data_IF_446323687726
#
_entry.id   IF_446323687726
#
_cell.length_a   1.000
_cell.length_b   1.000
_cell.length_c   1.000
_cell.angle_alpha   90.00
_cell.angle_beta   90.00
_cell.angle_gamma   90.00
#
_symmetry.space_group_name_H-M   'P 1'
#
loop_
_entity.id
_entity.type
_entity.pdbx_description
1 polymer ?
#
# COMPACT_ATOMS: atom_id res chain seq x y z
N UNK A 1 -13.58 6.91 -4.36
CA UNK A 1 -14.72 6.91 -3.27
C UNK A 1 -15.56 7.48 -4.15
N UNK A 2 -15.27 8.47 -4.39
CA UNK A 2 -15.90 9.53 -5.01
C UNK A 2 -16.26 9.75 -6.62
N UNK A 3 -15.36 8.60 -7.22
CA UNK A 3 -15.55 8.23 -8.55
C UNK A 3 -16.92 7.21 -8.20
N UNK A 4 -17.61 6.90 -7.48
CA UNK A 4 -18.65 6.48 -7.49
C UNK A 4 -19.85 7.01 -6.48
N UNK A 5 -19.65 8.22 -6.80
CA UNK A 5 -20.70 9.35 -5.96
C UNK A 5 -21.08 8.41 -4.43
N UNK A 6 -19.72 8.52 -3.77
CA UNK A 6 -20.22 8.34 -2.51
C UNK A 6 -18.85 9.80 -1.66
N UNK A 7 -19.73 10.06 -0.92
CA UNK A 7 -18.83 11.67 -0.23
C UNK A 7 -17.54 10.63 0.65
N UNK A 8 -16.69 11.24 0.73
CA UNK A 8 -15.82 11.38 1.94
C UNK A 8 -16.53 11.00 3.49
N UNK A 9 -17.09 11.98 3.72
CA UNK A 9 -18.31 12.27 5.36
C UNK A 9 -19.11 11.60 5.35
N UNK A 10 -19.73 10.81 4.12
CA UNK A 10 -20.84 9.44 4.36
C UNK A 10 -20.04 8.29 4.83
N UNK A 11 -18.79 8.06 4.79
CA UNK A 11 -17.67 6.67 5.56
C UNK A 11 -18.04 7.12 7.02
N UNK A 12 -16.71 8.71 7.29
CA UNK A 12 -16.99 8.61 8.50
C UNK A 12 -18.04 8.55 9.47
N UNK A 13 -18.96 9.48 8.54
CA UNK A 13 -20.51 8.88 9.67
C UNK A 13 -20.81 8.03 9.65
N UNK A 14 -20.87 7.29 8.84
CA UNK A 14 -21.73 5.52 8.78
C UNK A 14 -20.12 4.97 10.07
N UNK A 15 -19.48 5.36 9.76
CA UNK A 15 -18.14 4.26 10.68
C UNK A 15 -18.64 4.36 12.06
N UNK A 16 -19.41 5.16 12.63
CA UNK A 16 -19.81 5.80 13.64
C UNK A 16 -20.98 4.78 14.65
N UNK A 17 -21.69 4.52 13.13
CA UNK A 17 -23.12 3.96 13.37
C UNK A 17 -23.19 2.62 13.46
N UNK A 18 -22.10 1.75 13.70
CA UNK A 18 -22.11 0.64 14.06
C UNK A 18 -22.11 -0.06 12.61
N UNK A 19 -22.00 -1.50 12.98
CA UNK A 19 -21.75 -2.70 11.84
C UNK A 19 -22.92 -3.03 10.94
N UNK A 20 -23.64 -2.71 11.07
CA UNK A 20 -25.24 -3.14 9.96
C UNK A 20 -25.08 -1.75 9.03
N UNK A 21 -24.72 -0.41 9.35
CA UNK A 21 -24.83 0.53 8.53
C UNK A 21 -23.48 -0.12 7.56
N UNK A 22 -22.58 0.03 8.26
CA UNK A 22 -21.02 -0.02 7.61
C UNK A 22 -21.11 -1.13 6.43
N UNK A 23 -22.29 -2.26 7.00
CA UNK A 23 -22.00 -3.31 5.69
C UNK A 23 -23.44 -2.87 5.00
N UNK A 24 -24.01 -2.32 4.97
CA UNK A 24 -24.85 -1.56 4.21
C UNK A 24 -24.20 -0.70 3.13
N UNK A 25 -23.84 0.05 3.97
CA UNK A 25 -22.61 0.93 2.71
C UNK A 25 -21.62 0.27 1.88
N UNK A 26 -21.14 -0.79 2.40
CA UNK A 26 -19.85 -1.80 1.74
C UNK A 26 -20.77 -2.39 0.43
N UNK A 27 -21.99 -2.83 1.24
CA UNK A 27 -22.79 -3.85 -0.25
C UNK A 27 -23.22 -2.30 -1.45
N UNK A 28 -23.84 -1.08 -0.84
CA UNK A 28 -23.81 -0.51 -1.78
C UNK A 28 -22.52 -0.38 -3.19
N UNK A 29 -21.10 0.17 -1.87
CA UNK A 29 -20.19 0.10 -2.68
C UNK A 29 -19.80 -1.09 -3.67
N UNK A 30 -19.68 -2.47 -3.62
CA UNK A 30 -19.51 -3.23 -3.88
C UNK A 30 -20.44 -3.69 -5.36
N UNK A 31 -21.77 -3.16 -5.04
CA UNK A 31 -23.24 -3.66 -6.35
C UNK A 31 -22.00 -2.02 -7.35
N UNK A 32 -21.74 -0.78 -7.09
CA UNK A 32 -21.41 0.41 -7.44
C UNK A 32 -20.17 -0.24 -8.57
N UNK A 33 -19.06 -1.04 -8.00
CA UNK A 33 -17.77 -1.54 -8.47
C UNK A 33 -18.27 -2.31 -9.28
N UNK A 34 -18.96 -3.37 -9.19
CA UNK A 34 -19.37 -4.87 -10.03
C UNK A 34 -20.25 -3.78 -11.13
N UNK A 35 -20.94 -3.34 -11.18
CA UNK A 35 -21.98 -1.80 -12.27
C UNK A 35 -20.83 -1.52 -13.24
N UNK A 36 -19.74 -1.11 -12.60
CA UNK A 36 -18.74 -0.41 -13.96
C UNK A 36 -17.93 -1.62 -14.27
N UNK A 37 -17.85 -1.63 -15.67
CA UNK A 37 -17.67 -2.26 -16.19
C UNK A 37 -15.70 -2.47 -16.14
N UNK A 38 -15.01 -3.62 -16.16
CA UNK A 38 -14.00 -4.38 -15.88
C UNK A 38 -13.16 -3.92 -14.18
N UNK A 39 -13.83 -2.60 -13.44
CA UNK A 39 -13.52 -2.42 -12.01
C UNK A 39 -13.29 -4.24 -11.38
N UNK A 40 -14.73 -4.51 -11.30
CA UNK A 40 -15.05 -5.90 -10.82
C UNK A 40 -13.38 -6.77 -11.07
N UNK A 41 -13.41 -7.26 -12.05
CA UNK A 41 -12.21 -7.68 -12.42
C UNK A 41 -11.06 -7.50 -11.92
N UNK A 42 -10.21 -6.12 -11.89
CA UNK A 42 -9.68 -4.97 -11.65
C UNK A 42 -9.26 -5.28 -10.26
N UNK A 43 -10.14 -5.22 -9.07
CA UNK A 43 -10.51 -5.31 -7.78
C UNK A 43 -9.64 -7.01 -7.64
N UNK A 44 -10.45 -7.61 -8.32
CA UNK A 44 -10.07 -9.42 -7.69
C UNK A 44 -8.81 -9.87 -8.10
N UNK A 45 -8.17 -9.33 -8.97
CA UNK A 45 -6.91 -9.38 -9.63
C UNK A 45 -5.74 -8.76 -8.58
N UNK A 46 -6.07 -7.83 -7.47
CA UNK A 46 -4.73 -7.21 -6.95
C UNK A 46 -4.29 -8.27 -6.13
N UNK A 47 -2.85 -7.85 -6.11
CA UNK A 47 -1.94 -8.80 -5.37
C UNK A 47 -1.87 -8.07 -3.91
N UNK A 48 -1.93 -8.48 -2.95
CA UNK A 48 -1.66 -8.16 -1.49
C UNK A 48 -0.30 -7.39 -1.43
N UNK A 49 0.69 -8.59 -2.23
CA UNK A 49 2.39 -8.59 -2.32
C UNK A 49 3.09 -8.45 -3.50
N UNK A 50 4.14 -8.15 -3.97
CA UNK A 50 4.72 -8.80 -4.84
C UNK A 50 6.43 -8.92 -4.41
N UNK A 51 7.10 -9.35 -5.09
CA UNK A 51 8.78 -9.95 -5.19
C UNK A 51 9.72 -9.93 -6.06
N UNK A 52 10.55 -9.84 -6.36
CA UNK A 52 11.41 -10.28 -7.74
C UNK A 52 11.57 -11.64 -7.25
N UNK A 53 12.49 -12.26 -8.61
CA UNK A 53 12.61 -13.50 -8.35
C UNK A 53 13.47 -14.21 -7.64
N UNK A 54 14.60 -13.29 -7.51
CA UNK A 54 15.71 -13.29 -6.51
C UNK A 54 15.09 -13.47 -4.65
N UNK A 55 13.84 -13.15 -4.93
CA UNK A 55 13.51 -12.78 -3.47
C UNK A 55 14.02 -12.16 -2.49
N UNK A 56 14.55 -10.98 -3.33
CA UNK A 56 15.47 -10.13 -2.46
C UNK A 56 14.63 -8.80 -2.05
N UNK A 57 13.60 -8.69 -2.94
CA UNK A 57 13.15 -6.95 -2.76
C UNK A 57 11.32 -8.00 -2.68
N UNK A 58 10.72 -7.07 -1.51
CA UNK A 58 9.34 -7.25 -1.86
C UNK A 58 9.01 -6.05 -1.74
N UNK A 59 7.37 -5.98 -2.67
CA UNK A 59 6.76 -5.14 -2.21
C UNK A 59 5.43 -5.03 -2.24
N UNK A 60 5.03 -4.14 -0.99
CA UNK A 60 3.97 -4.24 -0.04
C UNK A 60 3.30 -2.73 -0.96
N UNK A 61 1.86 -2.47 -0.09
CA UNK A 61 1.12 -1.52 0.09
C UNK A 61 1.37 -0.75 1.40
N UNK A 62 1.38 -1.01 2.16
CA UNK A 62 2.03 -0.15 3.52
C UNK A 62 3.05 -1.03 4.63
N UNK A 63 3.08 -2.57 4.70
CA UNK A 63 3.74 -2.45 5.42
C UNK A 63 4.00 -4.16 5.52
N UNK A 64 4.82 -4.57 6.42
CA UNK A 64 5.09 -5.93 7.36
C UNK A 64 4.90 -5.99 8.34
N UNK A 65 4.65 -7.42 9.07
CA UNK A 65 4.83 -7.31 10.63
C UNK A 65 5.88 -8.73 10.63
N UNK A 66 7.05 -8.39 11.09
CA UNK A 66 8.01 -9.12 11.24
C UNK A 66 8.06 -10.17 11.94
N UNK A 67 6.83 -10.73 12.82
CA UNK A 67 7.22 -12.03 13.71
C UNK A 67 5.90 -12.90 13.01
N UNK A 68 5.58 -12.66 12.03
CA UNK A 68 4.90 -13.66 11.05
C UNK A 68 5.11 -13.62 9.81
N UNK A 69 5.47 -14.71 9.17
CA UNK A 69 5.82 -15.35 7.99
C UNK A 69 4.83 -14.99 6.82
N UNK A 70 5.78 -15.18 5.57
CA UNK A 70 5.52 -14.34 4.44
C UNK A 70 3.58 -14.98 4.26
N UNK A 71 3.32 -16.05 4.69
CA UNK A 71 1.96 -16.76 3.80
C UNK A 71 0.94 -16.57 4.99
N UNK A 72 1.58 -15.95 6.16
CA UNK A 72 0.18 -15.45 7.10
C UNK A 72 0.32 -13.85 7.53
N UNK A 73 0.78 -12.93 6.74
CA UNK A 73 1.01 -11.34 6.87
C UNK A 73 -0.54 -10.92 6.26
N UNK A 74 -1.53 -11.91 5.69
CA UNK A 74 -2.91 -11.28 5.45
C UNK A 74 -2.88 -9.82 5.01
N UNK A 75 -3.91 -9.71 6.21
CA UNK A 75 -4.11 -7.39 5.97
C UNK A 75 -3.18 -6.55 6.48
N UNK A 76 -1.79 -7.62 7.37
CA UNK A 76 -0.68 -6.31 6.96
C UNK A 76 0.34 -6.02 6.12
N UNK A 77 -0.07 -5.87 4.88
CA UNK A 77 0.48 -6.15 3.78
C UNK A 77 -0.39 -4.29 3.21
N UNK A 78 -1.29 -4.51 3.54
CA UNK A 78 -2.45 -3.05 3.91
C UNK A 78 -2.85 -2.14 4.41
N UNK A 79 -2.48 -2.77 5.86
CA UNK A 79 -2.63 -1.90 6.82
C UNK A 79 -1.05 -1.70 8.06
N UNK A 80 -0.58 -3.04 8.04
CA UNK A 80 0.93 -3.27 8.81
C UNK A 80 1.51 -1.62 8.65
N UNK A 81 1.31 -0.24 8.90
CA UNK A 81 2.39 0.53 8.67
C UNK A 81 2.71 1.38 9.83
N UNK A 82 2.50 1.03 10.76
CA UNK A 82 2.53 1.56 12.44
C UNK A 82 4.03 1.30 12.61
N UNK A 83 4.61 0.14 12.65
CA UNK A 83 5.81 -0.12 12.36
C UNK A 83 6.89 -0.65 11.44
N UNK A 84 6.23 0.25 10.38
CA UNK A 84 7.40 0.17 8.98
C UNK A 84 8.51 0.73 9.61
N UNK A 85 8.89 2.02 9.99
CA UNK A 85 10.07 2.89 9.98
C UNK A 85 10.90 2.38 10.93
N UNK A 86 10.39 0.96 11.95
CA UNK A 86 11.12 0.62 13.06
C UNK A 86 11.48 -0.74 12.50
N UNK A 87 11.09 -1.00 11.50
CA UNK A 87 11.91 -2.34 10.69
C UNK A 87 13.90 -2.17 10.51
N UNK A 88 14.43 -2.53 11.21
CA UNK A 88 16.26 -2.50 10.94
C UNK A 88 17.00 -3.46 10.24
N UNK A 89 16.18 -4.82 10.22
CA UNK A 89 16.94 -5.93 9.18
C UNK A 89 16.06 -6.33 8.36
N UNK A 90 16.79 -7.38 7.47
CA UNK A 90 16.29 -7.72 6.66
C UNK A 90 15.04 -8.76 7.15
N UNK A 91 13.81 -8.83 6.25
CA UNK A 91 12.21 -9.65 6.77
C UNK A 91 12.70 -11.35 5.91
N UNK A 92 13.06 -12.14 6.16
CA UNK A 92 13.17 -13.38 5.59
C UNK A 92 14.76 -14.03 4.78
N UNK A 93 14.55 -13.55 3.53
CA UNK A 93 15.54 -13.07 2.25
C UNK A 93 15.35 -11.81 1.94
N UNK A 94 14.42 -11.48 2.27
CA UNK A 94 14.55 -10.17 1.34
C UNK A 94 15.08 -8.83 2.31
N UNK A 95 15.97 -8.57 1.26
CA UNK A 95 16.99 -7.65 1.59
C UNK A 95 16.54 -5.84 1.65
N UNK A 96 15.41 -5.75 0.93
CA UNK A 96 14.44 -4.70 0.56
C UNK A 96 13.21 -4.44 0.97
N UNK A 97 12.53 -3.70 1.96
CA UNK A 97 10.91 -3.71 1.33
C UNK A 97 10.59 -2.32 1.30
N UNK A 98 9.99 -2.64 -0.10
CA UNK A 98 9.22 -1.25 -1.00
C UNK A 98 7.93 -1.00 -0.60
N UNK A 99 7.87 -0.07 -0.26
CA UNK A 99 6.24 0.40 0.17
C UNK A 99 5.78 1.17 -0.67
N UNK A 100 4.44 1.45 -1.29
CA UNK A 100 3.65 2.46 -2.24
C UNK A 100 3.64 3.89 -1.73
N UNK A 101 2.93 3.71 -0.44
CA UNK A 101 2.44 4.82 0.42
C UNK A 101 2.44 4.91 1.77
N UNK A 102 2.61 5.97 2.32
CA UNK A 102 2.82 6.89 3.73
C UNK A 102 1.63 8.11 4.07
N UNK A 103 0.82 8.11 5.02
CA UNK A 103 -0.47 9.04 4.75
C UNK A 103 0.52 10.19 6.29
N UNK A 104 1.56 10.52 6.59
CA UNK A 104 1.36 11.00 7.91
C UNK A 104 3.07 11.46 8.60
N UNK A 105 4.22 11.22 7.23
CA UNK A 105 5.03 11.70 7.65
C UNK A 105 5.64 12.26 6.51
N UNK A 106 6.10 13.43 6.72
CA UNK A 106 7.31 15.25 6.18
C UNK A 106 8.06 13.93 4.91
N UNK A 107 7.70 14.78 3.49
CA UNK A 107 8.73 15.46 2.94
C UNK A 107 10.13 14.33 2.50
N UNK A 108 10.50 13.33 2.37
CA UNK A 108 11.48 12.38 1.69
C UNK A 108 11.21 11.07 1.36
N UNK A 109 11.85 10.87 0.39
CA UNK A 109 12.02 9.27 0.08
C UNK A 109 12.76 8.50 1.31
N UNK A 110 12.12 8.28 2.56
CA UNK A 110 12.55 7.13 3.44
C UNK A 110 13.73 6.34 2.78
N UNK A 111 14.17 6.31 2.48
CA UNK A 111 15.41 5.22 2.60
C UNK A 111 15.94 5.15 4.36
N UNK A 112 15.90 4.13 5.27
CA UNK A 112 16.45 3.47 6.02
C UNK A 112 18.17 3.86 6.38
N UNK A 113 18.41 4.18 7.30
CA UNK A 113 19.81 4.13 7.14
C UNK A 113 20.63 2.96 7.05
N UNK A 114 19.98 1.83 6.82
CA UNK A 114 20.46 0.53 6.53
C UNK A 114 20.02 0.00 5.31
N UNK A 115 19.23 0.53 4.15
CA UNK A 115 19.02 0.44 2.76
C UNK A 115 18.01 -0.57 2.66
N UNK A 116 17.51 -1.00 4.09
CA UNK A 116 16.45 -1.87 3.64
C UNK A 116 15.30 -1.50 3.51
N UNK A 117 14.23 -0.45 3.68
CA UNK A 117 13.27 0.33 3.95
C UNK A 117 13.25 1.28 2.53
N UNK A 118 12.11 1.61 1.39
CA UNK A 118 11.89 2.31 0.84
C UNK A 118 9.99 2.61 0.55
N UNK A 119 10.00 4.04 0.71
CA UNK A 119 9.04 4.49 0.39
C UNK A 119 8.67 5.15 -0.75
N UNK A 120 8.60 5.04 -1.65
CA UNK A 120 7.94 5.98 -3.22
C UNK A 120 7.25 6.78 -3.10
N UNK A 121 6.26 6.48 -2.63
CA UNK A 121 4.96 7.81 -2.22
C UNK A 121 4.68 8.21 -1.40
N UNK A 122 4.47 9.74 -1.43
CA UNK A 122 4.52 10.91 -0.22
C UNK A 122 3.39 11.30 0.12
N UNK A 123 2.53 12.06 -0.55
CA UNK A 123 1.31 12.35 -0.31
C UNK A 123 0.39 12.45 -2.02
N UNK A 124 -0.75 12.21 -1.57
CA UNK A 124 -1.60 11.32 -2.83
C UNK A 124 -2.19 12.50 -3.20
N UNK A 125 -2.41 13.71 -2.62
CA UNK A 125 -3.94 14.54 -2.69
C UNK A 125 -3.26 15.91 -3.62
N UNK A 126 -2.36 16.57 -2.80
CA UNK A 126 -2.05 17.79 -3.07
C UNK A 126 -1.61 18.11 -4.32
N UNK A 127 -0.27 17.34 -5.14
CA UNK A 127 0.24 17.44 -6.10
C UNK A 127 -0.32 16.34 -7.26
N UNK A 128 -0.24 15.11 -7.08
CA UNK A 128 -0.67 14.54 -8.48
C UNK A 128 -0.01 13.86 -8.82
N UNK A 129 1.77 14.09 -8.27
CA UNK A 129 2.78 13.44 -8.61
C UNK A 129 2.81 12.17 -8.46
N UNK A 130 3.25 11.42 -9.66
CA UNK A 130 3.75 9.78 -9.27
C UNK A 130 5.00 9.54 -9.25
N UNK A 131 5.46 8.85 -8.82
CA UNK A 131 6.70 8.01 -8.21
C UNK A 131 7.01 7.03 -8.65
N UNK A 132 7.74 6.70 -9.65
CA UNK A 132 8.17 5.29 -9.88
C UNK A 132 9.93 4.91 -9.98
N UNK A 133 10.31 3.86 -9.76
CA UNK A 133 11.59 3.35 -9.22
C UNK A 133 12.19 2.28 -9.96
N UNK A 134 13.20 2.04 -10.13
CA UNK A 134 13.90 1.23 -10.82
C UNK A 134 14.99 0.63 -9.56
N UNK A 135 14.80 -0.49 -9.24
CA UNK A 135 15.60 -1.40 -9.04
C UNK A 135 15.96 -3.02 -9.19
N UNK A 136 18.07 -2.88 -8.61
CA UNK A 136 18.48 -3.64 -9.19
C UNK A 136 18.19 -4.77 -8.49
N UNK A 137 18.55 -6.18 -8.50
CA UNK A 137 18.15 -7.58 -8.86
C UNK A 137 18.11 -7.65 -6.46
N UNK A 138 19.09 -7.03 -6.41
CA UNK A 138 19.74 -6.84 -4.77
C UNK A 138 18.61 -5.88 -4.05
N UNK A 139 18.27 -5.60 -4.71
CA UNK A 139 17.31 -4.12 -4.46
C UNK A 139 17.92 -2.74 -3.92
N UNK A 140 18.76 -2.76 -4.69
CA UNK A 140 19.36 -1.45 -4.99
C UNK A 140 19.05 -0.61 -5.97
N UNK A 141 18.37 0.70 -5.40
CA UNK A 141 17.63 1.82 -6.19
C UNK A 141 18.44 2.14 -7.59
N UNK A 142 18.09 1.81 -8.40
CA UNK A 142 19.01 2.72 -9.95
C UNK A 142 18.41 4.10 -9.94
N UNK A 143 17.45 4.33 -10.24
CA UNK A 143 16.53 5.61 -10.45
C UNK A 143 15.72 5.51 -9.79
N UNK A 144 14.96 7.13 -9.61
CA UNK A 144 13.87 7.20 -9.34
C UNK A 144 13.45 7.95 -10.01
N UNK A 145 11.77 8.30 -10.22
CA UNK A 145 11.47 9.25 -11.65
C UNK A 145 10.38 9.83 -10.89
N UNK A 146 9.83 11.14 -10.78
CA UNK A 146 8.51 11.77 -10.39
C UNK A 146 8.14 12.84 -11.56
N UNK A 147 6.67 12.50 -12.07
CA UNK A 147 6.26 12.80 -13.18
C UNK A 147 5.51 14.37 -12.65
N UNK A 148 5.92 15.34 -13.73
CA UNK A 148 5.97 16.91 -13.81
C UNK A 148 4.43 17.56 -13.79
#
# INVERSE_FOLDING_TARGET
VVFYNFEPDEFRNIATQGTIQINKLTSRLNKKISETAGHKEFFSNLKHAAYSNSMEVLFVNRGVDLSRPLSAQNDCFWWGYQNFSLINKPYNTFRRIVRGYQSNQHNNLEYSKNKILCTLFKQPLENKKIFAGIFRKNGDILELFESN
#
